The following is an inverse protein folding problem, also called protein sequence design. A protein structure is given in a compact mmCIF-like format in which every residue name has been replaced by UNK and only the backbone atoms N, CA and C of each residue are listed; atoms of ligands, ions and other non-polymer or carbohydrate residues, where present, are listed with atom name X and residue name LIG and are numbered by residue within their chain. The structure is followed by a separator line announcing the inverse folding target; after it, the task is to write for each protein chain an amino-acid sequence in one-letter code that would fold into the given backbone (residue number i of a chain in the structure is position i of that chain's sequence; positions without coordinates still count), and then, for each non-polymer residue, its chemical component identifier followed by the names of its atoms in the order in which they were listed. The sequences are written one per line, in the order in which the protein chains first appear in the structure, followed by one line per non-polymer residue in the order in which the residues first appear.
data_IF_187677736397
#
_entry.id   IF_187677736397
#
_cell.length_a   1.000
_cell.length_b   1.000
_cell.length_c   1.000
_cell.angle_alpha   90.00
_cell.angle_beta   90.00
_cell.angle_gamma   90.00
#
_symmetry.space_group_name_H-M   'P 1'
#
loop_
_entity.id
_entity.type
_entity.pdbx_description
1 polymer ?
#
# COMPACT_ATOMS: atom_id res chain seq x y z
N UNK A 1 19.26 -38.17 8.54
CA UNK A 1 19.34 -36.81 8.86
C UNK A 1 18.93 -35.99 7.31
N UNK A 2 18.43 -34.77 7.55
CA UNK A 2 17.78 -33.97 6.40
C UNK A 2 16.52 -34.13 5.68
N UNK A 3 15.31 -33.77 6.73
CA UNK A 3 14.11 -34.08 5.80
C UNK A 3 12.73 -32.93 5.97
N UNK A 4 13.37 -32.58 7.32
CA UNK A 4 12.24 -31.41 8.14
C UNK A 4 12.07 -30.22 7.73
N UNK A 5 13.21 -29.34 6.80
CA UNK A 5 13.21 -28.01 6.83
C UNK A 5 11.88 -27.69 5.65
N UNK A 6 12.14 -28.50 4.27
CA UNK A 6 12.06 -28.43 3.06
C UNK A 6 9.86 -28.49 3.27
N UNK A 7 9.27 -28.72 4.18
CA UNK A 7 7.54 -28.82 4.19
C UNK A 7 7.39 -27.38 4.84
N UNK A 8 8.29 -27.16 6.30
CA UNK A 8 7.67 -25.74 6.49
C UNK A 8 7.98 -24.65 5.69
N UNK A 9 8.39 -24.50 4.73
CA UNK A 9 9.21 -23.28 3.57
C UNK A 9 7.70 -23.54 2.71
N UNK A 10 7.43 -25.12 2.34
CA UNK A 10 6.58 -24.92 1.21
C UNK A 10 5.04 -25.31 1.68
N UNK A 11 4.73 -24.95 3.01
CA UNK A 11 3.45 -24.77 3.37
C UNK A 11 3.14 -23.51 3.55
N UNK A 12 4.54 -22.19 4.01
CA UNK A 12 4.39 -20.83 4.18
C UNK A 12 3.64 -20.07 2.98
N UNK A 13 4.64 -20.80 1.50
CA UNK A 13 4.01 -20.61 0.34
C UNK A 13 2.60 -20.38 -0.02
N UNK A 14 2.14 -21.66 0.74
CA UNK A 14 0.74 -21.64 0.34
C UNK A 14 -0.20 -20.86 1.09
N UNK A 15 -0.19 -20.39 2.21
CA UNK A 15 -0.43 -19.80 2.96
C UNK A 15 -0.53 -18.24 2.54
N UNK A 16 0.14 -17.76 1.73
CA UNK A 16 -0.04 -16.44 1.18
C UNK A 16 -0.80 -16.33 0.19
N UNK A 17 -1.35 -17.50 -0.28
CA UNK A 17 -2.12 -17.67 -1.59
C UNK A 17 -3.61 -16.63 -1.07
N UNK A 18 -3.96 -16.79 0.45
CA UNK A 18 -5.09 -16.40 0.93
C UNK A 18 -5.05 -15.27 1.93
N UNK A 19 -3.99 -14.39 0.89
CA UNK A 19 -3.94 -12.90 1.93
C UNK A 19 -5.11 -12.07 1.11
N UNK A 20 -6.60 -11.81 1.95
CA UNK A 20 -7.05 -11.03 1.95
C UNK A 20 -6.72 -9.67 1.67
N UNK A 21 -6.44 -9.26 0.30
CA UNK A 21 -5.74 -7.89 -0.53
C UNK A 21 -7.52 -7.46 -0.32
N UNK A 22 -7.22 -5.90 -0.03
CA UNK A 22 -7.77 -4.89 0.06
C UNK A 22 -7.64 -4.01 -0.68
N UNK A 23 -8.11 -3.79 -2.31
CA UNK A 23 -8.06 -2.07 -2.63
C UNK A 23 -8.72 -0.84 -2.31
N UNK A 24 -7.34 -0.08 -1.79
CA UNK A 24 -7.34 0.87 -0.74
C UNK A 24 -7.27 1.83 -2.25
N UNK A 25 -8.20 3.03 -1.85
CA UNK A 25 -8.07 4.53 -3.34
C UNK A 25 -7.08 4.89 -2.75
N UNK A 26 -5.70 5.70 -3.13
CA UNK A 26 -5.37 6.87 -2.08
C UNK A 26 -5.62 8.20 -3.39
N UNK A 27 -6.34 9.01 -2.82
CA UNK A 27 -6.85 10.32 -3.03
C UNK A 27 -6.43 11.70 -2.29
N UNK A 28 -6.25 12.73 -3.39
CA UNK A 28 -5.50 14.03 -2.72
C UNK A 28 -6.25 14.31 -1.37
N UNK A 29 -6.13 14.45 -0.58
CA UNK A 29 -6.43 15.28 0.94
C UNK A 29 -7.74 16.41 0.78
N UNK A 30 -8.24 16.37 0.98
CA UNK A 30 -9.64 17.08 1.02
C UNK A 30 -9.02 18.87 1.26
N UNK A 31 -7.93 18.96 2.35
CA UNK A 31 -7.58 20.04 2.90
C UNK A 31 -6.53 20.40 1.80
N UNK A 32 -5.93 19.53 0.86
CA UNK A 32 -4.96 20.23 0.02
C UNK A 32 -5.69 21.14 -0.99
N UNK A 33 -4.92 22.11 -1.61
CA UNK A 33 -4.97 22.97 -2.79
C UNK A 33 -5.39 21.90 -3.82
N UNK A 34 -5.87 22.17 -4.96
CA UNK A 34 -6.08 21.50 -6.57
C UNK A 34 -3.85 21.44 -6.59
N UNK A 35 -3.29 20.35 -7.28
CA UNK A 35 -2.51 19.80 -7.24
C UNK A 35 -2.09 19.63 -8.72
N UNK A 36 -0.94 19.83 -9.41
CA UNK A 36 -0.83 19.03 -10.83
C UNK A 36 0.60 18.04 -10.40
N UNK A 37 0.31 16.67 -10.90
CA UNK A 37 1.27 15.74 -10.69
C UNK A 37 2.53 15.95 -11.27
N UNK A 38 3.85 16.14 -10.42
CA UNK A 38 5.29 16.83 -10.77
C UNK A 38 6.08 15.40 -11.46
N UNK A 39 5.91 14.33 -10.51
CA UNK A 39 6.94 12.96 -10.58
C UNK A 39 5.85 11.93 -10.17
N UNK A 40 5.34 10.64 -10.73
CA UNK A 40 5.87 9.57 -9.78
C UNK A 40 7.23 8.48 -9.56
N UNK A 41 6.99 8.33 -8.05
CA UNK A 41 8.31 7.45 -7.57
C UNK A 41 8.18 6.20 -8.06
N UNK A 42 6.61 5.65 -8.09
CA UNK A 42 6.46 4.17 -8.03
C UNK A 42 6.05 4.22 -9.74
N UNK A 43 5.82 2.61 -9.96
CA UNK A 43 5.01 2.29 -11.22
C UNK A 43 3.88 1.25 -10.86
N UNK A 44 2.84 0.63 -11.79
CA UNK A 44 2.17 -0.61 -11.75
C UNK A 44 2.74 -1.43 -11.25
N UNK A 45 1.97 -2.50 -10.47
CA UNK A 45 2.65 -3.91 -9.64
C UNK A 45 3.93 -3.58 -9.14
N UNK A 46 4.38 -2.73 -8.37
CA UNK A 46 5.59 -1.91 -7.47
C UNK A 46 4.71 -2.54 -6.43
N UNK A 47 5.84 -2.80 -5.50
CA UNK A 47 5.90 -3.32 -4.19
C UNK A 47 6.01 -1.94 -3.37
N UNK A 48 5.19 -1.50 -2.25
CA UNK A 48 5.07 -0.36 -1.57
C UNK A 48 4.94 -0.64 -0.19
N UNK A 49 5.70 0.58 0.75
CA UNK A 49 5.68 -0.29 1.99
C UNK A 49 4.50 0.86 3.31
N UNK A 50 4.31 0.91 3.94
CA UNK A 50 3.46 2.11 4.86
C UNK A 50 4.62 2.95 5.14
N UNK A 51 3.91 4.45 4.46
CA UNK A 51 4.91 5.58 4.67
C UNK A 51 5.68 6.05 3.28
N UNK A 52 6.01 5.28 2.61
CA UNK A 52 6.79 5.27 1.49
C UNK A 52 6.41 6.61 0.82
N UNK A 53 7.06 7.15 0.31
CA UNK A 53 6.82 8.37 -0.91
C UNK A 53 6.55 7.78 -2.10
N UNK A 54 5.22 8.01 -2.90
CA UNK A 54 4.20 7.23 -3.99
C UNK A 54 4.54 8.49 -5.20
N UNK A 55 4.42 9.89 -4.97
CA UNK A 55 4.61 10.99 -5.81
C UNK A 55 4.96 12.07 -5.06
N UNK A 56 5.03 12.68 -6.08
CA UNK A 56 5.28 14.51 -5.53
C UNK A 56 4.76 15.54 -6.55
N UNK A 57 3.96 16.43 -5.88
CA UNK A 57 2.74 16.70 -6.93
C UNK A 57 3.03 18.64 -6.31
N UNK A 58 2.51 19.54 -7.09
CA UNK A 58 2.95 21.08 -6.94
C UNK A 58 1.27 21.36 -6.58
N UNK A 59 1.47 22.41 -5.60
CA UNK A 59 -0.26 23.15 -5.52
C UNK A 59 -0.21 23.91 -6.29
N UNK A 60 -1.49 24.62 -6.74
CA UNK A 60 -1.47 26.21 -7.15
C UNK A 60 -1.42 26.71 -6.17
N UNK A 61 -0.96 26.80 -4.62
CA UNK A 61 -0.34 27.93 -4.18
C UNK A 61 0.92 27.64 -3.91
N UNK A 62 1.96 27.32 -4.79
CA UNK A 62 3.26 27.25 -4.58
C UNK A 62 4.04 26.18 -3.83
N UNK A 63 3.34 25.43 -2.98
CA UNK A 63 4.14 24.12 -2.18
C UNK A 63 4.03 23.11 -2.74
N UNK A 64 4.89 22.52 -2.49
CA UNK A 64 4.95 21.10 -2.73
C UNK A 64 4.32 19.81 -2.18
N UNK A 65 3.74 19.26 -2.28
CA UNK A 65 2.76 18.28 -1.74
C UNK A 65 3.70 16.61 -1.85
N UNK A 66 3.78 15.56 -1.15
CA UNK A 66 4.01 14.74 -1.03
C UNK A 66 3.63 13.62 -0.26
N UNK A 67 2.67 13.03 -1.29
CA UNK A 67 1.78 11.93 -0.71
C UNK A 67 2.72 10.68 -0.61
N UNK A 68 2.13 10.18 0.13
CA UNK A 68 2.83 8.40 1.12
C UNK A 68 2.01 7.91 1.21
N UNK A 69 2.51 6.32 1.14
CA UNK A 69 1.75 5.21 1.11
C UNK A 69 0.74 5.01 2.55
N UNK A 70 -0.57 4.79 2.58
CA UNK A 70 -1.19 4.57 3.77
C UNK A 70 -0.87 3.27 4.05
N UNK A 71 -0.91 2.33 3.43
CA UNK A 71 -0.50 1.06 4.05
C UNK A 71 0.18 0.34 2.99
N UNK A 72 1.01 -0.89 3.67
CA UNK A 72 1.52 -1.48 2.84
C UNK A 72 1.00 -2.99 1.77
N UNK A 73 1.32 -2.48 0.46
CA UNK A 73 0.97 -3.44 -0.63
C UNK A 73 1.47 -3.32 -2.18
N UNK A 74 1.19 -3.87 -3.18
CA UNK A 74 1.25 -3.29 -4.63
C UNK A 74 0.35 -2.49 -5.27
N UNK A 75 0.88 -1.50 -6.02
CA UNK A 75 0.47 -0.93 -6.82
C UNK A 75 -0.52 -1.37 -7.82
N UNK A 76 -1.61 -1.74 -7.64
CA UNK A 76 -2.73 -2.30 -8.55
C UNK A 76 -3.14 -0.98 -9.95
N UNK A 77 -3.39 0.48 -9.88
CA UNK A 77 -3.62 0.92 -10.60
C UNK A 77 -3.00 2.60 -10.39
N UNK A 78 -2.78 3.08 -11.38
CA UNK A 78 -2.20 4.28 -11.36
C UNK A 78 -3.11 5.14 -12.47
N UNK A 79 -4.04 6.64 -11.99
CA UNK A 79 -5.61 7.17 -12.72
C UNK A 79 -5.10 8.07 -13.24
N UNK A 80 -3.50 8.87 -12.80
CA UNK A 80 -3.47 10.25 -12.77
C UNK A 80 -2.25 9.96 -13.56
N UNK A 81 -1.54 10.72 -14.94
CA UNK A 81 -0.24 11.06 -15.20
C UNK A 81 0.54 12.30 -15.15
N UNK A 82 1.29 12.39 -15.10
CA UNK A 82 2.55 13.16 -15.02
C UNK A 82 1.80 14.43 -15.61
N UNK A 83 1.98 15.62 -14.72
CA UNK A 83 1.84 16.91 -15.56
C UNK A 83 -0.17 17.31 -15.36
N UNK A 84 -0.97 16.12 -14.95
CA UNK A 84 -1.86 16.57 -15.00
C UNK A 84 -2.65 16.88 -13.74
N UNK A 85 -3.29 17.55 -14.14
CA UNK A 85 -4.19 18.28 -12.87
C UNK A 85 -5.59 17.74 -12.22
N UNK A 86 -4.85 17.54 -10.90
CA UNK A 86 -6.23 17.18 -9.80
C UNK A 86 -6.65 17.97 -8.76
N UNK A 87 -8.00 17.63 -9.28
CA UNK A 87 -8.84 18.42 -8.11
C UNK A 87 -8.49 17.83 -6.35
N UNK A 88 -9.45 18.35 -5.78
CA UNK A 88 -9.41 18.27 -4.13
C UNK A 88 -10.35 16.83 -3.95
N UNK A 89 -9.85 15.96 -3.43
CA UNK A 89 -10.23 14.54 -3.31
C UNK A 89 -10.20 13.24 -4.56
N UNK A 90 -9.24 13.81 -4.97
CA UNK A 90 -9.36 13.44 -6.74
C UNK A 90 -8.52 12.58 -6.70
N UNK A 91 -9.32 11.00 -7.03
CA UNK A 91 -8.64 9.63 -7.05
C UNK A 91 -6.76 9.58 -7.56
N UNK A 92 -5.96 9.17 -7.47
CA UNK A 92 -4.67 9.00 -7.37
C UNK A 92 -4.42 7.89 -8.22
N UNK A 93 -3.93 6.67 -6.99
CA UNK A 93 -4.10 5.59 -7.35
C UNK A 93 -4.49 4.22 -6.95
N UNK A 94 -4.62 3.10 -6.95
CA UNK A 94 -5.42 1.93 -5.69
C UNK A 94 -4.26 0.62 -5.52
N UNK A 95 -4.11 1.19 -4.33
CA UNK A 95 -3.03 0.08 -3.61
C UNK A 95 -4.04 -1.18 -3.38
N UNK A 96 -3.66 -2.43 -4.15
CA UNK A 96 -3.78 -3.81 -3.14
C UNK A 96 -3.36 -3.93 -1.80
N UNK A 97 -3.67 -3.82 -0.71
CA UNK A 97 -3.16 -3.68 0.59
C UNK A 97 -3.21 -5.33 0.64
N UNK A 98 -2.02 -5.53 1.61
CA UNK A 98 -1.72 -6.41 2.11
C UNK A 98 -2.44 -6.85 4.06
N UNK A 99 -3.49 -7.02 3.88
CA UNK A 99 -3.93 -7.40 5.59
C UNK A 99 -2.76 -8.06 6.26
N UNK A 100 -2.00 -7.75 6.59
CA UNK A 100 -1.65 -8.47 8.07
C UNK A 100 -2.57 -8.92 8.82
N UNK A 101 -3.30 -9.90 9.33
CA UNK A 101 -3.95 -10.40 10.01
C UNK A 101 -3.26 -10.25 11.19
N UNK A 102 -2.79 -9.78 12.33
CA UNK A 102 -2.26 -10.10 13.03
C UNK A 102 -3.11 -11.36 14.57
N UNK A 103 -2.78 -12.80 13.89
CA UNK A 103 -3.27 -12.93 14.61
C UNK A 103 -2.73 -13.69 15.79
N UNK A 104 -3.20 -12.78 16.64
CA UNK A 104 -2.84 -12.20 18.54
C UNK A 104 -2.96 -13.81 19.04
N UNK A 105 -2.53 -14.89 19.10
CA UNK A 105 -2.80 -16.14 18.68
C UNK A 105 -3.41 -16.25 20.88
N UNK A 106 -4.37 -16.18 21.12
CA UNK A 106 -5.03 -16.58 22.27
C UNK A 106 -4.91 -17.85 22.35
N UNK A 107 -3.96 -18.60 22.39
CA UNK A 107 -3.33 -20.41 22.84
C UNK A 107 -3.07 -20.64 23.86
N UNK A 108 -2.31 -18.87 24.46
CA UNK A 108 -1.02 -19.39 25.79
C UNK A 108 -2.09 -18.87 27.42
N UNK A 109 -3.22 -19.03 27.01
CA UNK A 109 -4.25 -19.00 28.35
C UNK A 109 -4.53 -19.94 28.70
N UNK A 110 -4.66 -20.82 27.71
CA UNK A 110 -5.20 -22.28 27.62
C UNK A 110 -4.29 -23.65 28.53
N UNK A 111 -2.71 -23.27 28.44
CA UNK A 111 -2.23 -24.02 28.95
C UNK A 111 -1.46 -23.61 30.53
N UNK A 112 -2.25 -22.83 31.30
CA UNK A 112 -2.16 -22.36 32.87
C UNK A 112 -3.17 -22.83 33.55
N UNK A 113 -3.65 -23.56 33.50
CA UNK A 113 -5.15 -24.76 34.29
C UNK A 113 -4.57 -25.80 34.19
#
# INVERSE_FOLDING_TARGET
MTNSVARVVSSFTRALKDAKYVTVPMQLPLAAPPCVLDKWWVKTKDKVLRGQTLCEMSGMDGNLYTISASHEGEIDRIHVNQGQRVPKGGKLCDIKATLSVHFRTLWQDRQRK
#
